data_IF_272743297122
#
_entry.id   IF_272743297122
#
_cell.length_a   1.000
_cell.length_b   1.000
_cell.length_c   1.000
_cell.angle_alpha   90.00
_cell.angle_beta   90.00
_cell.angle_gamma   90.00
#
_symmetry.space_group_name_H-M   'P 1'
#
loop_
_entity.id
_entity.type
_entity.pdbx_description
1 polymer ?
#
# COMPACT_ATOMS: atom_id res chain seq x y z
N UNK A 1 -17.74 -4.17 -29.68
CA UNK A 1 -16.83 -5.18 -28.81
C UNK A 1 -15.52 -4.04 -28.68
N UNK A 2 -15.22 -3.38 -27.93
CA UNK A 2 -13.68 -2.79 -27.12
C UNK A 2 -12.80 -3.96 -26.64
N UNK A 3 -11.86 -3.64 -27.07
CA UNK A 3 -10.59 -5.14 -26.89
C UNK A 3 -10.01 -4.84 -25.89
N UNK A 4 -9.92 -6.37 -25.19
CA UNK A 4 -9.22 -5.99 -24.22
C UNK A 4 -7.93 -5.79 -24.43
N UNK A 5 -7.55 -4.98 -22.72
CA UNK A 5 -6.13 -5.07 -22.51
C UNK A 5 -6.11 -6.20 -21.45
N UNK A 6 -5.59 -7.41 -21.81
CA UNK A 6 -4.91 -8.13 -20.84
C UNK A 6 -3.90 -8.21 -20.79
N UNK A 7 -3.35 -7.18 -19.30
CA UNK A 7 -2.06 -6.57 -18.56
C UNK A 7 -1.33 -8.26 -18.63
N UNK A 8 -0.55 -8.93 -19.63
CA UNK A 8 0.07 -9.83 -18.72
C UNK A 8 1.25 -9.35 -18.58
N UNK A 9 2.21 -9.62 -17.53
CA UNK A 9 3.22 -9.65 -17.28
C UNK A 9 3.97 -8.39 -16.72
N UNK A 10 3.85 -8.17 -15.60
CA UNK A 10 5.58 -8.47 -14.57
C UNK A 10 5.34 -9.51 -13.59
N UNK A 11 6.09 -10.34 -13.96
CA UNK A 11 5.74 -11.98 -12.98
C UNK A 11 6.44 -11.01 -11.65
N UNK A 12 5.08 -10.31 -10.63
CA UNK A 12 5.24 -11.12 -9.73
C UNK A 12 6.16 -10.67 -8.43
N UNK A 13 6.49 -9.23 -8.80
CA UNK A 13 7.95 -8.84 -7.81
C UNK A 13 7.04 -7.81 -6.71
N UNK A 14 7.14 -8.83 -5.42
CA UNK A 14 6.97 -8.34 -4.09
C UNK A 14 7.27 -7.84 -3.55
N UNK A 15 7.45 -6.29 -3.25
CA UNK A 15 7.57 -5.65 -2.69
C UNK A 15 7.24 -5.77 -0.84
N UNK A 16 8.50 -5.37 0.27
CA UNK A 16 8.23 -5.59 1.18
C UNK A 16 7.90 -4.14 1.84
N UNK A 17 6.88 -3.52 2.41
CA UNK A 17 6.64 -2.38 3.00
C UNK A 17 7.06 -2.59 4.13
N UNK A 18 7.53 -1.58 5.08
CA UNK A 18 7.64 -1.58 6.13
C UNK A 18 6.84 -0.12 6.44
N UNK A 19 5.97 -0.17 7.34
CA UNK A 19 5.27 1.04 7.96
C UNK A 19 5.09 1.07 9.56
N UNK A 20 6.31 2.04 9.93
CA UNK A 20 6.25 2.51 11.38
C UNK A 20 5.12 3.55 11.64
N UNK A 21 4.48 3.64 12.74
CA UNK A 21 3.91 4.73 13.50
C UNK A 21 5.01 5.36 14.39
N UNK A 22 4.06 6.78 15.09
CA UNK A 22 5.09 7.50 16.10
C UNK A 22 5.14 6.93 17.42
N UNK A 23 4.52 5.65 17.81
CA UNK A 23 4.50 5.00 18.98
C UNK A 23 5.91 4.33 18.97
N UNK A 24 6.18 3.86 17.45
CA UNK A 24 7.71 2.98 17.27
C UNK A 24 6.95 1.55 16.65
N UNK A 25 6.13 0.84 16.69
CA UNK A 25 5.32 0.05 16.18
C UNK A 25 5.68 -0.28 14.68
N UNK A 26 6.37 -1.43 14.60
CA UNK A 26 6.85 -1.59 13.29
C UNK A 26 5.90 -2.75 12.67
N UNK A 27 5.18 -2.47 11.36
CA UNK A 27 4.51 -3.80 10.71
C UNK A 27 4.55 -3.38 9.22
N UNK A 28 5.42 -5.50 9.37
CA UNK A 28 5.86 -5.00 7.97
C UNK A 28 4.55 -6.16 6.83
N UNK A 29 4.80 -5.39 5.75
CA UNK A 29 3.37 -6.28 4.65
C UNK A 29 4.70 -6.47 3.52
N UNK A 30 3.98 -7.78 2.93
CA UNK A 30 4.68 -8.33 1.56
C UNK A 30 3.44 -7.93 0.64
N UNK A 31 3.32 -6.74 -0.51
CA UNK A 31 2.10 -7.07 -1.51
C UNK A 31 2.97 -6.97 -2.84
N UNK A 32 2.58 -7.07 -3.63
CA UNK A 32 2.87 -7.20 -5.24
C UNK A 32 2.90 -5.42 -5.46
N UNK A 33 3.59 -4.80 -6.30
CA UNK A 33 3.83 -3.85 -6.98
C UNK A 33 2.80 -2.99 -7.37
N UNK A 34 2.01 -3.77 -8.27
CA UNK A 34 0.84 -3.76 -8.92
C UNK A 34 -0.39 -3.66 -7.57
N UNK A 35 -0.78 -3.39 -6.56
CA UNK A 35 -1.37 -3.94 -5.19
C UNK A 35 -1.55 -1.90 -5.25
N UNK A 36 -2.79 -1.66 -4.99
CA UNK A 36 -2.90 -0.06 -4.52
C UNK A 36 -2.75 -0.11 -2.77
N UNK A 37 -2.33 0.70 -2.61
CA UNK A 37 -1.86 0.89 -1.05
C UNK A 37 -2.57 1.39 0.08
N UNK A 38 -4.00 1.45 -0.48
CA UNK A 38 -5.16 1.09 0.78
C UNK A 38 -5.03 -0.15 0.93
N UNK A 39 -5.26 -0.82 0.07
CA UNK A 39 -5.09 -2.74 1.24
C UNK A 39 -3.95 -2.40 2.31
N UNK A 40 -2.77 -2.21 2.22
CA UNK A 40 -2.21 -1.77 3.04
C UNK A 40 -2.74 -1.02 3.86
N UNK A 41 -3.23 0.46 4.25
CA UNK A 41 -3.52 0.88 4.90
C UNK A 41 -4.65 0.56 5.44
N UNK A 42 -6.19 -0.27 5.20
CA UNK A 42 -6.80 -1.22 5.51
C UNK A 42 -6.65 -2.05 6.23
N UNK A 43 -5.36 -3.19 5.81
CA UNK A 43 -4.76 -4.10 6.81
C UNK A 43 -4.09 -3.51 8.25
N UNK A 44 -3.48 -2.43 8.19
CA UNK A 44 -2.34 -1.56 9.19
C UNK A 44 -3.47 -1.34 10.28
N UNK A 45 -4.42 -0.26 9.71
CA UNK A 45 -6.01 0.09 10.36
C UNK A 45 -6.74 -1.00 11.37
N UNK A 46 -7.30 -2.19 10.45
CA UNK A 46 -7.81 -3.62 11.45
C UNK A 46 -6.69 -3.67 12.40
N UNK A 47 -5.52 -3.81 11.97
CA UNK A 47 -4.50 -4.65 12.65
C UNK A 47 -4.22 -3.51 14.44
N UNK A 48 -4.15 -2.27 13.76
CA UNK A 48 -4.50 -1.23 15.06
C UNK A 48 -5.46 -0.54 15.83
N UNK A 49 -6.71 -1.59 15.10
CA UNK A 49 -8.45 -1.08 16.21
C UNK A 49 -9.06 0.24 14.90
N UNK A 50 -8.03 1.11 14.75
CA UNK A 50 -8.46 2.72 14.28
C UNK A 50 -8.84 2.13 12.79
N UNK A 51 -9.42 3.32 12.53
CA UNK A 51 -9.95 3.80 11.38
C UNK A 51 -9.04 4.38 10.37
N UNK A 52 -9.22 3.91 8.99
CA UNK A 52 -8.10 3.79 7.90
C UNK A 52 -7.86 5.53 7.66
N UNK A 53 -9.38 6.31 7.80
CA UNK A 53 -9.16 7.69 7.59
C UNK A 53 -8.62 8.32 8.71
N UNK A 54 -8.47 7.87 9.80
CA UNK A 54 -7.77 8.31 10.45
C UNK A 54 -6.40 8.65 10.55
N UNK A 55 -5.72 7.71 9.73
CA UNK A 55 -4.16 7.20 9.90
C UNK A 55 -4.15 8.02 8.46
N UNK A 56 -3.08 8.88 8.34
CA UNK A 56 -2.34 9.38 7.27
C UNK A 56 -0.84 8.71 6.99
N UNK A 57 -0.85 8.61 5.97
CA UNK A 57 0.78 7.71 5.63
C UNK A 57 1.37 8.55 4.67
N UNK A 58 2.86 8.36 4.81
CA UNK A 58 3.56 9.63 4.45
C UNK A 58 4.90 8.52 4.13
N UNK A 59 5.43 8.60 2.59
CA UNK A 59 6.65 8.06 2.87
C UNK A 59 7.83 9.27 2.43
N UNK A 60 8.80 9.41 2.61
CA UNK A 60 9.89 10.32 2.59
C UNK A 60 9.17 12.07 2.25
N UNK A 61 8.25 12.21 3.31
CA UNK A 61 7.88 13.55 3.75
C UNK A 61 6.25 14.11 2.34
N UNK A 62 6.08 13.10 1.25
CA UNK A 62 5.11 13.20 0.60
C UNK A 62 4.26 12.28 1.36
N UNK A 63 2.50 12.81 1.12
CA UNK A 63 1.55 12.33 2.09
C UNK A 63 1.20 10.96 0.60
N UNK A 64 0.75 9.48 1.34
CA UNK A 64 0.65 8.74 0.27
C UNK A 64 -0.93 8.14 -0.19
N UNK A 65 -1.24 8.41 -0.97
CA UNK A 65 -3.10 8.29 -1.12
C UNK A 65 -3.22 6.54 -1.46
N UNK A 66 -4.14 6.08 -1.03
CA UNK A 66 -4.29 5.16 -1.44
C UNK A 66 -4.82 4.31 -2.76
N UNK A 67 -4.82 5.29 -3.08
CA UNK A 67 -5.14 4.99 -4.97
C UNK A 67 -3.78 4.59 -5.87
N UNK A 68 -2.71 5.49 -4.74
CA UNK A 68 -1.32 4.81 -5.43
C UNK A 68 -0.82 3.82 -5.36
N UNK A 69 0.47 3.19 -6.27
CA UNK A 69 0.71 1.87 -6.25
C UNK A 69 2.25 1.96 -5.42
N UNK A 70 3.01 1.28 -5.29
CA UNK A 70 4.57 0.81 -4.13
C UNK A 70 5.46 1.16 -5.94
N UNK A 71 4.89 0.75 -7.15
CA UNK A 71 5.54 1.40 -8.28
C UNK A 71 5.79 2.87 -8.41
N UNK A 72 4.62 3.58 -8.20
CA UNK A 72 4.60 4.54 -8.09
C UNK A 72 5.27 6.09 -7.52
N UNK A 73 5.70 4.87 -5.92
CA UNK A 73 5.68 5.83 -5.04
C UNK A 73 7.85 5.69 -5.06
#
# INVERSE_FOLDING_TARGET
>A
MSEGVKKEGVKGETLQIKVRDQSGDETVFKIKTSTKMSKVFDAYATRKGVDASQLRFFLDGERVNGDATPSDL
#
